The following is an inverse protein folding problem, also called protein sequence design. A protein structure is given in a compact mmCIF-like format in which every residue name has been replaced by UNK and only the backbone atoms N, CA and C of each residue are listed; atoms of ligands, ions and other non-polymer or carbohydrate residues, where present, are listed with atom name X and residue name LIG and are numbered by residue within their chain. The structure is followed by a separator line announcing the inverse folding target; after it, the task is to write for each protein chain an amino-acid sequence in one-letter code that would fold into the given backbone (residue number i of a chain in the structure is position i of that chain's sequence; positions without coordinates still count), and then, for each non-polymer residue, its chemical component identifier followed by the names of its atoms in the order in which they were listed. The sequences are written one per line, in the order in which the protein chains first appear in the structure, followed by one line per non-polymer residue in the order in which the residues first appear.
data_IF_487971698053
#
_entry.id   IF_487971698053
#
_cell.length_a   1.000
_cell.length_b   1.000
_cell.length_c   1.000
_cell.angle_alpha   90.00
_cell.angle_beta   90.00
_cell.angle_gamma   90.00
#
_symmetry.space_group_name_H-M   'P 1'
#
loop_
_entity.id
_entity.type
_entity.pdbx_description
1 polymer ?
#
# COMPACT_ATOMS: atom_id res chain seq x y z
N UNK A 1 -16.00 -1.63 13.18
CA UNK A 1 -16.99 -1.53 11.51
C UNK A 1 -15.64 -1.68 10.80
N UNK A 2 -14.48 -1.03 10.50
CA UNK A 2 -13.48 -0.73 9.64
C UNK A 2 -13.12 -1.80 8.63
N UNK A 3 -13.18 -3.22 9.31
CA UNK A 3 -12.41 -4.50 8.82
C UNK A 3 -13.61 -5.24 8.24
N UNK A 4 -14.91 -4.97 8.25
CA UNK A 4 -16.00 -5.19 7.66
C UNK A 4 -16.06 -4.39 6.20
N UNK A 5 -15.56 -3.21 6.54
CA UNK A 5 -15.89 -2.38 4.80
C UNK A 5 -14.93 -2.56 3.77
N UNK A 6 -13.62 -2.97 4.24
CA UNK A 6 -12.66 -3.56 3.22
C UNK A 6 -12.88 -5.05 2.67
N UNK A 7 -13.20 -5.94 3.33
CA UNK A 7 -13.07 -7.30 2.79
C UNK A 7 -14.23 -7.65 1.47
N UNK A 8 -15.24 -6.87 0.74
CA UNK A 8 -15.67 -6.91 0.18
C UNK A 8 -15.12 -6.09 -1.12
N UNK A 9 -14.12 -5.55 -0.82
CA UNK A 9 -13.23 -4.71 -1.67
C UNK A 9 -12.01 -5.21 -2.27
N UNK A 10 -11.86 -6.28 -1.08
CA UNK A 10 -10.83 -6.76 -1.54
C UNK A 10 -10.77 -8.21 -2.34
N UNK A 11 -12.16 -8.77 -1.71
CA UNK A 11 -12.61 -9.85 -2.54
C UNK A 11 -13.00 -9.58 -3.51
N UNK A 12 -13.20 -8.45 -4.22
CA UNK A 12 -13.79 -7.84 -5.52
C UNK A 12 -12.41 -7.74 -6.56
N UNK A 13 -10.74 -7.43 -5.91
CA UNK A 13 -9.77 -7.25 -6.25
C UNK A 13 -9.06 -8.62 -6.85
N UNK A 14 -9.53 -10.08 -5.91
CA UNK A 14 -9.17 -10.53 -5.76
C UNK A 14 -9.85 -11.12 -7.27
N UNK A 15 -10.94 -11.07 -7.21
CA UNK A 15 -11.75 -11.84 -8.25
C UNK A 15 -11.44 -11.82 -9.41
N UNK A 16 -11.53 -9.94 -10.05
CA UNK A 16 -11.37 -9.13 -11.03
C UNK A 16 -9.61 -9.64 -11.53
N UNK A 17 -9.27 -9.05 -10.63
CA UNK A 17 -7.18 -9.59 -10.82
C UNK A 17 -7.12 -10.82 -12.23
N UNK A 18 -7.56 -11.65 -12.55
CA UNK A 18 -7.64 -12.46 -13.78
C UNK A 18 -7.65 -12.03 -15.06
N UNK A 19 -8.75 -11.22 -14.94
CA UNK A 19 -9.14 -10.45 -15.88
C UNK A 19 -8.57 -9.21 -16.42
N UNK A 20 -7.20 -8.84 -15.71
CA UNK A 20 -6.25 -7.48 -16.01
C UNK A 20 -5.26 -7.99 -16.25
N UNK A 21 -4.57 -9.28 -16.06
CA UNK A 21 -3.36 -9.64 -17.10
C UNK A 21 -2.94 -9.03 -18.12
N UNK A 22 -2.01 -8.90 -18.99
CA UNK A 22 -1.45 -8.46 -20.35
C UNK A 22 -2.03 -9.00 -21.50
N UNK A 23 -2.68 -10.33 -21.33
CA UNK A 23 -3.31 -10.86 -22.16
C UNK A 23 -4.50 -10.54 -21.70
N UNK A 24 -5.18 -10.81 -21.34
CA UNK A 24 -6.65 -11.03 -20.61
C UNK A 24 -7.54 -9.64 -20.76
N UNK A 25 -6.53 -8.86 -20.36
CA UNK A 25 -6.94 -7.49 -19.97
C UNK A 25 -7.23 -7.18 -21.19
N UNK A 26 -6.89 -6.99 -22.46
CA UNK A 26 -7.02 -6.44 -23.78
C UNK A 26 -8.41 -6.95 -24.16
N UNK A 27 -9.21 -8.03 -24.04
CA UNK A 27 -10.36 -8.80 -24.43
C UNK A 27 -11.34 -8.15 -24.65
N UNK A 28 -12.69 -7.87 -25.05
CA UNK A 28 -13.67 -7.59 -24.90
C UNK A 28 -14.50 -7.92 -23.24
N UNK A 29 -15.64 -7.00 -23.09
CA UNK A 29 -16.14 -7.14 -21.87
C UNK A 29 -16.89 -8.48 -21.62
N UNK A 30 -16.92 -9.18 -22.75
CA UNK A 30 -17.97 -10.73 -22.85
C UNK A 30 -17.29 -11.35 -22.68
N UNK A 31 -16.19 -11.68 -23.04
CA UNK A 31 -14.71 -12.59 -23.28
C UNK A 31 -14.28 -12.62 -21.57
N UNK A 32 -13.64 -11.45 -21.30
CA UNK A 32 -13.71 -10.88 -19.85
C UNK A 32 -14.47 -11.82 -18.97
N UNK A 33 -15.97 -11.68 -19.19
CA UNK A 33 -17.18 -12.02 -18.00
C UNK A 33 -17.21 -13.85 -18.24
N UNK A 34 -16.80 -14.23 -19.28
CA UNK A 34 -16.50 -15.73 -19.74
C UNK A 34 -15.41 -16.34 -19.18
N UNK A 35 -14.08 -15.57 -19.37
CA UNK A 35 -12.91 -16.17 -19.09
C UNK A 35 -13.27 -16.64 -17.41
N UNK A 36 -13.84 -15.17 -16.59
CA UNK A 36 -13.62 -15.47 -14.66
C UNK A 36 -14.70 -16.45 -14.76
N UNK A 37 -15.43 -16.70 -15.38
CA UNK A 37 -16.85 -17.37 -14.97
C UNK A 37 -16.35 -18.70 -15.40
N UNK A 38 -15.27 -19.22 -15.89
CA UNK A 38 -14.16 -20.47 -15.98
C UNK A 38 -13.04 -20.04 -15.31
N UNK A 39 -12.89 -19.47 -14.35
CA UNK A 39 -11.73 -19.28 -13.83
C UNK A 39 -11.55 -20.10 -12.42
N UNK A 40 -10.54 -21.33 -12.41
CA UNK A 40 -10.65 -22.25 -11.19
C UNK A 40 -9.96 -22.03 -10.54
N UNK A 41 -9.29 -20.71 -10.46
CA UNK A 41 -8.12 -20.68 -9.63
C UNK A 41 -8.20 -19.74 -8.42
N UNK A 42 -9.85 -19.23 -8.23
CA UNK A 42 -10.10 -18.29 -7.13
C UNK A 42 -11.51 -18.81 -6.82
N UNK A 43 -12.40 -18.22 -5.94
CA UNK A 43 -13.16 -18.32 -4.87
C UNK A 43 -14.50 -18.00 -5.66
N UNK A 44 -14.57 -16.98 -6.75
CA UNK A 44 -15.17 -16.80 -7.45
C UNK A 44 -16.63 -17.49 -8.09
N UNK A 45 -16.27 -18.24 -8.38
CA UNK A 45 -17.58 -19.60 -8.79
C UNK A 45 -18.22 -20.26 -7.57
N UNK A 46 -18.14 -19.95 -6.71
CA UNK A 46 -18.90 -20.12 -5.00
C UNK A 46 -19.44 -18.87 -5.12
N UNK A 47 -19.30 -17.54 -5.49
CA UNK A 47 -20.05 -16.22 -5.46
C UNK A 47 -20.72 -16.37 -6.31
N UNK A 48 -20.98 -16.66 -7.55
CA UNK A 48 -21.82 -17.16 -8.53
C UNK A 48 -22.71 -18.17 -8.47
N UNK A 49 -22.09 -19.41 -7.98
CA UNK A 49 -23.05 -20.41 -7.97
C UNK A 49 -22.60 -21.01 -6.44
N UNK A 50 -23.71 -21.51 -5.98
CA UNK A 50 -24.25 -22.06 -4.67
C UNK A 50 -23.18 -24.05 -4.77
N UNK A 51 -23.49 -24.61 -5.92
CA UNK A 51 -23.04 -25.97 -5.73
C UNK A 51 -21.45 -25.54 -5.78
N UNK A 52 -20.65 -24.72 -6.67
CA UNK A 52 -19.21 -24.55 -6.96
C UNK A 52 -18.37 -24.34 -4.97
N UNK A 53 -19.15 -23.84 -4.54
CA UNK A 53 -18.83 -23.42 -3.02
C UNK A 53 -17.96 -24.47 -2.78
N UNK A 54 -16.94 -23.53 -1.94
CA UNK A 54 -15.92 -24.18 -0.94
C UNK A 54 -16.32 -24.14 0.16
N UNK A 55 -16.20 -25.12 1.37
CA UNK A 55 -16.65 -24.77 2.85
C UNK A 55 -15.83 -24.12 3.62
N UNK A 56 -14.26 -24.20 2.88
CA UNK A 56 -13.37 -22.84 3.61
C UNK A 56 -13.40 -21.63 3.61
N UNK A 57 -14.47 -21.65 3.11
CA UNK A 57 -14.74 -19.97 2.03
C UNK A 57 -15.78 -19.59 3.29
N UNK A 58 -15.94 -18.65 3.73
CA UNK A 58 -17.11 -17.55 4.56
C UNK A 58 -17.30 -16.66 3.68
N UNK A 59 -18.38 -17.20 2.73
CA UNK A 59 -19.34 -16.55 1.82
C UNK A 59 -20.19 -15.29 2.70
N UNK A 60 -20.51 -15.87 3.46
CA UNK A 60 -21.95 -15.02 3.77
C UNK A 60 -21.60 -13.71 4.48
N UNK A 61 -20.29 -13.63 5.18
CA UNK A 61 -19.28 -12.38 5.44
C UNK A 61 -19.09 -11.46 4.05
N UNK A 62 -18.98 -11.67 3.38
CA UNK A 62 -18.84 -10.93 2.10
C UNK A 62 -20.39 -10.49 1.46
N UNK A 63 -21.34 -11.39 1.61
CA UNK A 63 -22.76 -11.41 0.77
C UNK A 63 -23.22 -10.41 2.12
N UNK A 64 -22.82 -10.25 3.49
CA UNK A 64 -23.37 -9.02 4.04
C UNK A 64 -23.45 -7.57 3.38
N UNK A 65 -22.60 -7.61 2.86
CA UNK A 65 -22.53 -6.12 1.93
C UNK A 65 -23.23 -6.16 0.19
N UNK A 66 -23.99 -6.99 0.49
CA UNK A 66 -24.99 -7.37 -0.70
C UNK A 66 -26.29 -7.59 -0.68
N UNK A 67 -27.05 -7.49 0.91
CA UNK A 67 -27.78 -7.63 1.17
C UNK A 67 -28.27 -8.77 1.65
N UNK A 68 -27.29 -10.10 2.22
CA UNK A 68 -27.29 -11.55 2.90
C UNK A 68 -26.72 -12.30 1.53
N UNK A 69 -26.24 -13.74 2.55
CA UNK A 69 -26.07 -14.73 1.38
C UNK A 69 -27.64 -15.86 0.86
N UNK A 70 -27.90 -14.88 -0.01
CA UNK A 70 -29.23 -15.58 -1.07
C UNK A 70 -29.23 -15.41 -2.51
N UNK A 71 -29.81 -15.43 -3.64
CA UNK A 71 -30.07 -15.58 -4.99
C UNK A 71 -29.33 -14.08 -5.14
N UNK A 72 -30.34 -13.01 -4.18
CA UNK A 72 -30.21 -11.74 -4.82
C UNK A 72 -28.80 -10.92 -4.07
N UNK A 73 -28.11 -11.50 -3.34
CA UNK A 73 -26.78 -11.13 -2.63
C UNK A 73 -25.85 -11.69 -3.77
N UNK A 74 -25.73 -12.76 -4.31
CA UNK A 74 -24.59 -13.29 -5.28
C UNK A 74 -25.14 -12.74 -6.91
N UNK A 75 -25.97 -12.13 -7.08
CA UNK A 75 -26.88 -11.33 -8.35
C UNK A 75 -26.18 -9.79 -8.11
N UNK A 76 -26.18 -9.06 -7.09
CA UNK A 76 -25.66 -7.87 -7.10
C UNK A 76 -24.25 -8.37 -6.40
N UNK A 77 -23.77 -8.95 -6.35
CA UNK A 77 -22.15 -9.29 -6.48
C UNK A 77 -21.46 -9.89 -7.47
N UNK A 78 -22.05 -10.31 -8.64
CA UNK A 78 -21.65 -10.55 -9.85
C UNK A 78 -21.93 -8.97 -10.78
N UNK A 79 -23.04 -8.50 -10.57
CA UNK A 79 -22.98 -7.21 -11.32
C UNK A 79 -21.66 -6.54 -10.78
N UNK A 80 -21.25 -5.99 -9.46
CA UNK A 80 -20.97 -5.33 -9.24
C UNK A 80 -19.36 -6.28 -9.61
N UNK A 81 -19.17 -7.41 -9.28
CA UNK A 81 -17.71 -7.59 -10.51
C UNK A 81 -17.84 -7.43 -11.82
N UNK A 82 -19.11 -6.94 -12.42
CA UNK A 82 -19.19 -7.19 -14.00
C UNK A 82 -18.49 -5.23 -13.96
N UNK A 83 -19.31 -5.01 -13.34
CA UNK A 83 -18.92 -3.23 -13.24
C UNK A 83 -17.23 -2.60 -13.48
N UNK A 84 -16.81 -3.76 -11.74
CA UNK A 84 -15.07 -3.35 -11.96
C UNK A 84 -14.21 -3.93 -12.84
N UNK A 85 -14.94 -4.91 -13.85
CA UNK A 85 -13.99 -5.29 -14.70
C UNK A 85 -14.08 -3.72 -16.17
N UNK A 86 -15.34 -3.51 -16.16
CA UNK A 86 -15.12 -2.03 -17.00
C UNK A 86 -14.71 -1.35 -16.57
N UNK A 87 -15.08 -0.30 -14.91
CA UNK A 87 -14.60 0.77 -14.34
C UNK A 87 -13.65 0.74 -14.03
N UNK A 88 -12.87 -0.62 -13.59
CA UNK A 88 -11.68 -0.61 -12.40
C UNK A 88 -12.36 -0.75 -11.00
N UNK A 89 -11.22 -1.39 -10.45
CA UNK A 89 -11.90 -0.72 -8.76
C UNK A 89 -10.81 0.62 -8.31
N UNK A 90 -11.16 1.19 -7.92
CA UNK A 90 -10.62 2.60 -7.40
C UNK A 90 -10.07 2.19 -5.91
N UNK A 91 -8.98 1.68 -5.51
CA UNK A 91 -8.21 0.86 -4.59
C UNK A 91 -6.89 1.98 -4.09
N UNK A 92 -6.55 2.87 -4.95
CA UNK A 92 -5.62 4.24 -4.44
C UNK A 92 -5.19 4.73 -3.35
N UNK A 93 -6.37 5.04 -3.42
CA UNK A 93 -6.81 5.99 -1.66
C UNK A 93 -6.65 4.83 -0.50
N UNK A 94 -6.70 3.66 -0.88
CA UNK A 94 -6.95 2.52 0.43
C UNK A 94 -5.64 1.55 0.38
N UNK A 95 -4.52 0.89 -0.23
CA UNK A 95 -3.61 0.68 -0.63
C UNK A 95 -2.48 2.18 -0.09
N UNK A 96 -2.24 0.95 1.22
CA UNK A 96 -0.49 1.94 1.34
C UNK A 96 0.31 0.79 0.73
N UNK A 97 1.24 1.75 0.41
CA UNK A 97 2.69 1.32 -0.38
C UNK A 97 2.39 0.55 -1.42
N UNK A 98 1.24 0.02 -1.99
CA UNK A 98 0.81 -0.28 -3.14
C UNK A 98 1.02 -2.61 -2.24
N UNK A 99 0.66 -2.82 -1.22
CA UNK A 99 0.65 -3.84 -0.70
C UNK A 99 0.14 -4.08 0.87
N UNK A 100 -0.69 -3.12 1.14
CA UNK A 100 -1.69 -3.24 2.22
C UNK A 100 -2.74 -2.32 1.99
N UNK A 101 -3.88 -3.59 2.29
CA UNK A 101 -5.40 -2.41 2.00
C UNK A 101 -5.73 -1.99 3.81
N UNK A 102 -6.03 -1.06 4.05
CA UNK A 102 -7.23 -0.40 5.75
C UNK A 102 -6.48 0.52 6.33
N UNK A 103 -7.29 1.05 7.46
CA UNK A 103 -6.72 2.28 7.89
C UNK A 103 -5.48 2.56 8.65
N UNK A 104 -4.85 3.39 8.57
CA UNK A 104 -4.01 4.02 9.18
C UNK A 104 -3.25 2.92 10.62
N UNK A 105 -4.32 3.15 11.10
CA UNK A 105 -4.62 1.92 12.53
C UNK A 105 -4.18 0.65 11.95
N UNK A 106 -5.38 -0.33 11.11
CA UNK A 106 -4.77 -1.47 10.91
C UNK A 106 -3.52 -1.47 10.60
N UNK A 107 -3.12 -0.59 9.52
CA UNK A 107 -1.99 -0.93 8.63
C UNK A 107 -0.92 -0.93 10.15
N UNK A 108 -0.73 0.03 10.82
CA UNK A 108 -0.28 0.44 12.03
C UNK A 108 -0.15 -1.13 12.56
N UNK A 109 -0.81 -1.95 13.03
CA UNK A 109 -1.12 -2.98 13.59
C UNK A 109 -0.48 -3.95 13.25
N UNK A 110 -0.68 -4.12 11.36
CA UNK A 110 0.04 -5.12 10.78
C UNK A 110 1.48 -4.77 10.28
N UNK A 111 2.09 -3.57 10.61
CA UNK A 111 3.04 -3.41 10.95
C UNK A 111 3.67 -3.79 12.27
N UNK A 112 3.48 -3.18 13.40
CA UNK A 112 4.22 -3.44 14.47
C UNK A 112 3.70 -4.79 15.15
N UNK A 113 2.74 -5.69 14.00
CA UNK A 113 2.62 -7.47 14.82
C UNK A 113 3.00 -8.20 13.85
N UNK A 114 3.67 -7.97 12.64
CA UNK A 114 3.54 -9.11 11.43
C UNK A 114 4.89 -8.48 10.17
N UNK A 115 5.84 -7.37 10.99
CA UNK A 115 7.04 -7.39 10.03
C UNK A 115 8.32 -7.79 10.93
N UNK A 116 8.86 -8.41 10.90
CA UNK A 116 9.90 -8.49 11.67
C UNK A 116 11.33 -7.75 11.14
N UNK A 117 11.74 -7.52 11.99
CA UNK A 117 13.47 -6.30 12.08
C UNK A 117 14.35 -6.59 10.44
N UNK A 118 14.34 -8.56 9.88
CA UNK A 118 15.08 -9.37 9.48
C UNK A 118 14.22 -9.04 8.02
N UNK A 119 13.26 -8.68 7.73
CA UNK A 119 12.42 -8.69 6.18
C UNK A 119 12.78 -8.13 5.12
N UNK A 120 14.11 -7.18 5.37
CA UNK A 120 14.95 -6.86 3.75
C UNK A 120 14.82 -7.09 2.63
N UNK A 121 14.11 -8.33 2.52
CA UNK A 121 14.52 -9.52 1.40
C UNK A 121 13.40 -9.70 0.79
N UNK A 122 11.54 -8.90 1.22
CA UNK A 122 10.28 -8.90 0.65
C UNK A 122 10.16 -7.37 -0.19
N UNK A 123 9.81 -7.56 -1.06
CA UNK A 123 9.34 -6.18 -1.52
C UNK A 123 8.47 -4.90 -1.00
N UNK A 124 7.23 -6.00 -0.81
CA UNK A 124 6.16 -5.29 -0.45
C UNK A 124 6.45 -4.96 0.70
N UNK A 125 7.48 -5.61 1.90
CA UNK A 125 8.15 -5.30 3.20
C UNK A 125 8.84 -4.09 3.16
N UNK A 126 9.54 -3.90 1.84
CA UNK A 126 10.45 -2.72 1.61
C UNK A 126 9.68 -1.70 1.26
N UNK A 127 8.78 -1.60 0.30
CA UNK A 127 7.98 -0.59 -0.33
C UNK A 127 6.71 -0.08 0.94
N UNK A 128 6.06 -0.91 2.26
CA UNK A 128 5.27 -0.48 3.49
C UNK A 128 6.54 0.39 4.09
N UNK A 129 7.73 -0.16 4.32
CA UNK A 129 8.57 0.72 5.51
C UNK A 129 9.40 2.09 4.52
N UNK A 130 9.29 1.57 3.13
CA UNK A 130 9.49 3.02 2.94
C UNK A 130 8.60 4.44 2.81
N UNK A 131 7.18 3.93 2.33
CA UNK A 131 5.86 4.43 2.52
C UNK A 131 6.22 5.05 4.16
N UNK A 132 6.00 4.04 5.66
CA UNK A 132 6.41 4.31 6.60
C UNK A 132 6.88 5.77 7.13
N UNK A 133 8.06 5.80 6.18
CA UNK A 133 9.37 6.84 6.55
C UNK A 133 9.01 7.91 6.36
N UNK A 134 8.82 7.56 4.73
CA UNK A 134 7.89 9.33 4.05
C UNK A 134 6.66 9.76 5.38
N UNK A 135 6.29 9.06 5.60
CA UNK A 135 5.05 10.20 6.01
C UNK A 135 5.79 10.19 7.41
N UNK A 136 6.53 9.53 7.99
CA UNK A 136 7.21 9.88 9.46
C UNK A 136 8.05 11.44 8.89
N UNK A 137 9.06 11.32 7.99
CA UNK A 137 10.02 12.26 7.59
C UNK A 137 8.85 13.76 7.45
N UNK A 138 8.06 13.66 6.61
CA UNK A 138 6.53 14.74 6.37
C UNK A 138 6.21 15.16 7.34
N UNK A 139 5.96 14.31 8.41
CA UNK A 139 5.54 14.91 9.82
C UNK A 139 6.62 15.47 11.01
N UNK A 140 8.13 14.87 10.81
CA UNK A 140 8.54 15.67 11.38
C UNK A 140 9.34 16.91 11.01
N UNK A 141 9.40 17.54 9.45
CA UNK A 141 9.63 18.32 8.78
C UNK A 141 8.38 19.28 8.90
N UNK A 142 7.39 18.65 8.93
CA UNK A 142 6.20 20.28 9.11
C UNK A 142 6.42 20.89 10.75
N UNK A 143 6.63 19.72 11.70
CA UNK A 143 6.86 19.82 13.38
C UNK A 143 7.94 20.71 13.67
N UNK A 144 9.10 20.67 12.66
CA UNK A 144 9.90 21.36 12.65
C UNK A 144 10.16 22.17 12.29
N UNK A 145 9.43 22.71 11.19
CA UNK A 145 9.91 24.11 10.18
C UNK A 145 8.43 24.69 10.89
N UNK A 146 7.59 24.03 11.19
CA UNK A 146 6.27 24.45 10.93
C UNK A 146 4.75 25.10 9.69
N UNK A 147 5.95 24.56 9.04
CA UNK A 147 5.47 24.75 7.75
C UNK A 147 4.68 23.49 7.30
N UNK A 148 3.50 23.63 6.15
CA UNK A 148 2.86 22.36 5.72
C UNK A 148 3.50 21.78 4.80
N UNK A 149 3.38 20.25 4.45
CA UNK A 149 4.42 19.93 3.15
C UNK A 149 4.12 20.67 1.93
N UNK A 150 2.80 21.02 1.80
CA UNK A 150 2.89 21.77 0.74
C UNK A 150 3.49 23.49 0.70
N UNK A 151 3.50 24.00 1.56
CA UNK A 151 4.72 25.12 1.48
C UNK A 151 6.09 24.82 1.36
N UNK A 152 6.49 23.34 1.92
CA UNK A 152 7.85 22.88 1.80
C UNK A 152 7.83 22.67 0.04
N UNK A 153 7.05 22.11 -0.46
CA UNK A 153 7.07 22.32 -2.14
C UNK A 153 7.13 23.45 -2.72
N UNK A 154 6.50 24.63 -2.38
CA UNK A 154 6.44 25.78 -2.86
C UNK A 154 7.67 26.42 -2.10
N UNK A 155 8.76 26.39 -1.21
CA UNK A 155 9.52 26.60 -1.16
C UNK A 155 10.72 26.53 -1.83
N UNK A 156 11.34 28.00 -2.18
CA UNK A 156 12.72 27.93 -3.19
C UNK A 156 13.86 27.90 -2.22
N UNK A 157 14.50 26.65 -1.41
CA UNK A 157 15.23 27.43 -0.69
C UNK A 157 15.97 25.82 0.25
N UNK A 158 16.24 26.35 2.10
CA UNK A 158 17.00 24.94 2.23
C UNK A 158 16.49 23.88 2.66
N UNK A 159 14.67 24.37 3.32
CA UNK A 159 14.07 23.20 4.03
C UNK A 159 13.68 22.40 2.86
N UNK A 160 13.62 22.41 1.47
CA UNK A 160 13.08 21.97 0.44
C UNK A 160 14.36 21.10 0.07
N UNK A 161 15.37 21.55 0.30
CA UNK A 161 16.83 20.83 -0.23
C UNK A 161 16.91 19.63 0.97
N UNK A 162 16.63 19.69 2.01
CA UNK A 162 16.57 19.31 3.23
C UNK A 162 15.62 17.86 3.52
N UNK A 163 14.59 17.84 2.77
CA UNK A 163 13.36 17.47 2.68
C UNK A 163 13.81 16.21 1.89
N UNK A 164 14.41 16.90 0.32
CA UNK A 164 14.70 15.66 -0.80
C UNK A 164 16.04 15.06 -0.35
N UNK A 165 16.92 15.14 0.41
CA UNK A 165 18.17 14.57 1.45
C UNK A 165 17.53 13.55 2.34
N UNK A 166 16.32 14.07 3.02
CA UNK A 166 16.07 13.41 3.83
C UNK A 166 15.45 11.76 3.02
N UNK A 167 14.08 12.65 2.88
CA UNK A 167 13.48 11.03 1.57
C UNK A 167 14.76 9.93 0.74
N UNK A 168 15.53 10.59 0.60
CA UNK A 168 16.55 9.53 -0.29
C UNK A 168 17.28 8.99 0.88
N UNK A 169 18.12 9.54 1.62
CA UNK A 169 18.92 9.05 2.70
C UNK A 169 18.36 7.79 4.01
N UNK A 170 17.31 8.66 4.48
CA UNK A 170 16.44 8.08 5.50
C UNK A 170 15.40 7.07 4.75
N UNK A 171 14.34 7.70 3.88
CA UNK A 171 13.26 7.37 3.50
C UNK A 171 13.82 6.18 2.21
N UNK A 172 14.99 6.09 2.25
CA UNK A 172 15.48 4.89 0.53
C UNK A 172 14.74 5.17 -0.75
N UNK A 173 14.16 6.38 -0.73
CA UNK A 173 13.39 7.09 -2.21
C UNK A 173 14.43 7.16 -3.27
N UNK A 174 14.01 6.88 -4.22
CA UNK A 174 15.15 7.36 -5.50
C UNK A 174 14.54 8.75 -6.25
N UNK A 175 15.38 9.12 -6.88
CA UNK A 175 15.55 11.03 -7.20
C UNK A 175 14.33 11.07 -8.13
N UNK A 176 13.79 9.77 -9.09
CA UNK A 176 12.58 10.03 -9.40
C UNK A 176 11.27 10.01 -8.87
N UNK A 177 11.01 9.24 -8.01
CA UNK A 177 10.10 8.92 -6.70
C UNK A 177 10.07 10.45 -5.98
N UNK A 178 11.43 10.68 -5.26
CA UNK A 178 10.99 12.48 -4.59
C UNK A 178 10.89 13.57 -5.80
N UNK A 179 11.03 13.57 -6.75
CA UNK A 179 11.15 14.51 -8.34
C UNK A 179 9.44 14.72 -8.31
N UNK A 180 8.76 13.54 -8.61
CA UNK A 180 7.21 13.54 -8.60
C UNK A 180 6.47 13.69 -7.35
N UNK A 181 7.08 13.14 -6.12
CA UNK A 181 6.32 13.79 -4.78
C UNK A 181 6.48 15.50 -4.44
N UNK A 182 7.58 16.14 -5.34
CA UNK A 182 7.81 17.38 -5.13
C UNK A 182 7.44 18.16 -6.08
N UNK A 183 7.00 17.39 -7.38
CA UNK A 183 6.60 18.44 -8.56
C UNK A 183 7.68 18.91 -9.32
N UNK A 184 9.26 18.25 -8.86
CA UNK A 184 10.20 18.74 -10.08
C UNK A 184 11.07 17.65 -10.92
N UNK A 185 11.63 17.59 -11.87
CA UNK A 185 12.36 16.64 -12.27
C UNK A 185 13.88 15.80 -11.30
N UNK A 186 13.99 14.97 -11.85
CA UNK A 186 15.18 14.03 -10.97
C UNK A 186 16.09 15.09 -11.09
N UNK A 187 16.87 15.81 -11.26
CA UNK A 187 18.41 16.20 -11.73
C UNK A 187 17.67 17.48 -10.32
N UNK A 188 16.95 18.27 -10.43
CA UNK A 188 16.62 19.12 -9.25
C UNK A 188 17.07 18.80 -7.57
N UNK A 189 16.15 17.62 -7.68
CA UNK A 189 16.78 16.73 -6.71
C UNK A 189 18.00 16.27 -6.30
N UNK A 190 18.87 15.63 -7.73
CA UNK A 190 20.63 15.51 -7.14
C UNK A 190 20.38 17.32 -6.71
N UNK A 191 20.59 17.58 -7.84
CA UNK A 191 21.21 19.03 -7.58
C UNK A 191 21.02 19.60 -6.21
N UNK A 192 19.86 19.61 -5.56
CA UNK A 192 19.49 20.23 -4.48
C UNK A 192 19.75 19.55 -3.44
N UNK A 193 19.82 18.11 -3.22
CA UNK A 193 21.16 17.49 -2.66
C UNK A 193 22.26 17.86 -2.35
N UNK A 194 23.10 17.55 -3.91
CA UNK A 194 24.18 18.29 -3.44
C UNK A 194 24.60 19.96 -2.91
N UNK A 195 23.95 20.80 -3.10
CA UNK A 195 23.98 22.29 -2.79
C UNK A 195 23.79 22.58 -1.24
N UNK A 196 22.47 21.60 -0.68
CA UNK A 196 22.75 21.29 0.83
C UNK A 196 23.78 20.18 1.26
N UNK A 197 24.28 19.85 1.04
CA UNK A 197 25.60 19.03 1.47
C UNK A 197 26.48 19.95 1.61
N UNK A 198 26.78 20.86 0.75
CA UNK A 198 28.03 22.24 0.62
C UNK A 198 27.91 22.49 1.72
N UNK A 199 26.65 23.22 1.78
CA UNK A 199 26.18 24.42 2.85
C UNK A 199 26.15 23.50 4.55
N UNK A 200 25.97 22.76 5.03
CA UNK A 200 25.94 21.62 5.94
C UNK A 200 27.41 21.52 6.30
N UNK A 201 28.53 22.16 5.70
CA UNK A 201 29.95 21.91 5.83
C UNK A 201 29.87 23.62 6.73
N UNK A 202 29.42 24.86 6.48
CA UNK A 202 29.58 25.84 7.24
C UNK A 202 28.57 26.08 8.37
N UNK A 203 27.11 25.52 7.74
CA UNK A 203 25.85 26.14 8.33
C UNK A 203 25.94 24.87 9.49
N UNK A 204 26.65 25.52 10.78
CA UNK A 204 26.10 25.14 12.27
C UNK A 204 24.52 24.74 12.74
N UNK A 205 23.46 25.90 12.34
CA UNK A 205 22.31 25.57 12.88
C UNK A 205 21.61 24.55 11.94
N UNK A 206 21.97 24.78 10.61
CA UNK A 206 21.27 23.85 9.56
C UNK A 206 21.34 22.52 9.98
N UNK A 207 22.82 21.72 10.33
CA UNK A 207 23.16 21.08 10.78
C UNK A 207 22.45 20.05 12.13
N UNK A 208 22.40 21.18 12.99
CA UNK A 208 21.74 20.69 14.20
C UNK A 208 20.24 20.63 13.64
N UNK A 209 19.59 21.22 12.78
CA UNK A 209 18.01 21.22 12.56
C UNK A 209 17.63 19.85 11.93
N UNK A 210 19.09 19.52 11.56
CA UNK A 210 18.72 17.89 9.98
C UNK A 210 18.92 17.01 11.65
N UNK A 211 19.85 17.07 12.52
CA UNK A 211 19.74 15.75 13.29
C UNK A 211 18.58 15.98 14.70
N UNK A 212 17.67 16.77 14.87
CA UNK A 212 16.65 16.87 15.84
C UNK A 212 15.43 16.40 14.77
N UNK A 213 15.35 16.26 13.46
CA UNK A 213 14.50 15.70 12.82
C UNK A 213 15.35 14.23 12.11
N UNK A 214 15.98 14.01 12.14
CA UNK A 214 16.92 12.68 12.12
C UNK A 214 16.15 11.93 13.76
N UNK A 215 16.94 13.05 15.02
CA UNK A 215 16.30 12.32 16.56
C UNK A 215 14.82 11.99 16.51
N UNK A 216 14.49 12.52 15.87
CA UNK A 216 12.71 12.46 16.22
C UNK A 216 11.95 11.39 15.46
N UNK A 217 13.00 10.45 13.99
CA UNK A 217 12.88 9.12 13.29
C UNK A 217 13.46 8.29 13.58
N UNK A 218 14.85 8.10 14.66
CA UNK A 218 14.61 7.47 15.33
C UNK A 218 14.75 6.41 16.63
N UNK A 219 13.67 7.76 17.02
CA UNK A 219 12.63 7.44 18.45
C UNK A 219 11.72 6.73 17.87
N UNK A 220 10.67 6.86 16.67
CA UNK A 220 9.85 6.15 16.10
C UNK A 220 10.45 4.88 15.54
N UNK A 221 11.53 4.58 15.58
CA UNK A 221 12.10 3.47 14.25
C UNK A 221 12.51 1.93 16.11
N UNK A 222 12.84 2.77 17.19
CA UNK A 222 12.85 1.79 18.30
C UNK A 222 12.05 1.16 18.68
N UNK A 223 10.64 2.15 19.03
CA UNK A 223 8.85 1.47 19.32
C UNK A 223 8.94 0.01 18.26
N UNK A 224 9.66 -0.19 17.37
CA UNK A 224 8.90 -0.78 16.45
C UNK A 224 9.80 -2.60 16.34
N UNK A 225 10.88 -2.54 17.48
CA UNK A 225 11.36 -3.45 17.26
C UNK A 225 11.03 -4.83 18.52
N UNK A 226 10.08 -4.53 19.48
CA UNK A 226 9.93 -5.38 20.26
C UNK A 226 8.49 -6.23 20.54
N UNK A 227 8.20 -7.17 19.53
CA UNK A 227 7.56 -8.31 19.21
C UNK A 227 7.52 -9.59 18.66
N UNK A 228 7.59 -10.98 19.25
CA UNK A 228 8.25 -12.11 18.67
C UNK A 228 7.17 -12.98 17.68
N UNK A 229 8.13 -13.85 17.16
CA UNK A 229 8.09 -14.10 15.79
C UNK A 229 7.03 -15.63 15.76
N UNK A 230 6.55 -16.07 14.41
CA UNK A 230 6.39 -17.46 14.22
C UNK A 230 4.58 -17.83 14.07
N UNK A 231 3.72 -16.73 14.29
CA UNK A 231 2.59 -17.46 13.73
C UNK A 231 1.97 -16.87 11.95
N UNK A 232 2.36 -15.95 11.09
CA UNK A 232 2.16 -15.19 10.36
C UNK A 232 1.70 -15.74 8.90
N UNK A 233 2.69 -17.08 8.45
CA UNK A 233 2.85 -17.71 7.50
C UNK A 233 1.51 -18.85 7.25
N UNK A 234 1.31 -19.34 8.60
CA UNK A 234 -0.23 -19.92 8.73
C UNK A 234 -1.63 -19.25 8.47
N UNK A 235 -1.75 -18.66 9.27
CA UNK A 235 -2.98 -17.47 8.92
C UNK A 235 -3.33 -16.57 6.98
N UNK A 236 -2.17 -16.43 7.13
CA UNK A 236 -2.56 -15.97 5.57
C UNK A 236 -3.19 -16.91 4.43
N UNK A 237 -2.13 -17.96 4.48
CA UNK A 237 -2.23 -19.12 3.69
C UNK A 237 -3.27 -19.94 3.76
N UNK A 238 -3.38 -19.83 5.02
CA UNK A 238 -4.91 -20.97 5.85
C UNK A 238 -6.17 -20.52 5.66
N UNK A 239 -6.51 -19.20 6.47
CA UNK A 239 -7.63 -18.64 6.16
C UNK A 239 -8.29 -17.42 5.27
N UNK A 240 -7.74 -17.51 4.53
CA UNK A 240 -8.20 -16.23 3.42
C UNK A 240 -8.13 -16.76 2.04
N UNK A 241 -7.22 -17.93 1.28
CA UNK A 241 -6.98 -17.58 -0.01
C UNK A 241 -6.52 -18.77 -0.38
N UNK A 242 -6.79 -20.13 -0.48
CA UNK A 242 -5.99 -21.70 -0.94
C UNK A 242 -5.17 -20.31 -2.33
N UNK A 243 -4.17 -19.65 -2.45
CA UNK A 243 -3.43 -19.28 -3.08
C UNK A 243 -1.87 -19.62 -3.47
N UNK A 244 -2.08 -21.03 -4.33
CA UNK A 244 -0.33 -21.20 -4.65
C UNK A 244 -0.07 -20.17 -5.48
N UNK A 245 1.48 -19.99 -5.24
CA UNK A 245 2.21 -18.49 -5.34
C UNK A 245 2.18 -17.55 -6.54
N UNK A 246 0.84 -17.01 -7.06
CA UNK A 246 0.93 -15.98 -8.13
C UNK A 246 1.02 -14.69 -7.20
N UNK A 247 2.03 -14.57 -6.34
CA UNK A 247 2.75 -12.83 -5.99
C UNK A 247 2.65 -11.99 -7.85
N UNK A 248 1.47 -11.64 -7.99
CA UNK A 248 1.53 -10.58 -8.92
C UNK A 248 2.22 -8.98 -8.48
N UNK A 249 3.57 -8.97 -8.65
CA UNK A 249 3.48 -7.57 -8.26
C UNK A 249 3.08 -6.79 -9.16
N UNK A 250 2.49 -5.66 -8.42
CA UNK A 250 1.54 -4.31 -8.85
C UNK A 250 3.01 -3.41 -8.99
#
# INVERSE_FOLDING_TARGET
MEKRSYLHIVSRYIHVNPARTKREGKLPLSEKKKYLRNYPWNSLLGYVDDIRRNGTIDYARIFESYGGDNTEGRRLYWETICKDISTGIDIKEEVTGGSILGSETFIKWVRDRFLPAKSREIPAVQRLKKYTTKEAIIAALCKETKKSFDEIKKERGIIRQMAMDLFYRVGGLNGTEIGKMMGVDYSTVSQGRKRLRERLKDDKYLSQMIQRVEAALSTINRLSENCFEHQILYYILTNCVNIRPYIVYV
#
